data_IF_372913488109
#
_entry.id   IF_372913488109
#
_cell.length_a   1.000
_cell.length_b   1.000
_cell.length_c   1.000
_cell.angle_alpha   90.00
_cell.angle_beta   90.00
_cell.angle_gamma   90.00
#
_symmetry.space_group_name_H-M   'P 1'
#
loop_
_entity.id
_entity.type
_entity.pdbx_description
1 polymer ?
#
# COMPACT_ATOMS: atom_id res chain seq x y z
N UNK A 1 15.37 8.64 -24.77
CA UNK A 1 15.86 9.52 -23.63
C UNK A 1 14.71 9.20 -22.60
N UNK A 2 14.52 7.81 -22.01
CA UNK A 2 13.67 7.09 -21.27
C UNK A 2 14.60 7.17 -19.41
N UNK A 3 14.18 7.97 -18.34
CA UNK A 3 14.60 7.77 -17.56
C UNK A 3 14.39 6.81 -16.59
N UNK A 4 15.92 6.10 -16.85
CA UNK A 4 16.58 5.03 -15.67
C UNK A 4 16.88 6.45 -14.63
N UNK A 5 16.04 6.36 -13.93
CA UNK A 5 16.08 7.24 -12.09
C UNK A 5 17.10 5.97 -11.82
N UNK A 6 18.00 5.56 -11.72
CA UNK A 6 19.18 4.79 -11.23
C UNK A 6 19.01 4.66 -9.67
N UNK A 7 18.54 2.96 -9.49
CA UNK A 7 18.02 2.26 -8.24
C UNK A 7 19.04 2.92 -6.80
N UNK A 8 19.89 3.83 -7.31
CA UNK A 8 20.91 3.66 -6.19
C UNK A 8 20.88 5.62 -5.11
N UNK A 9 19.75 6.07 -5.94
CA UNK A 9 19.28 7.62 -5.13
C UNK A 9 18.03 7.62 -4.31
N UNK A 10 17.13 6.69 -3.54
CA UNK A 10 16.03 6.85 -2.92
C UNK A 10 16.82 7.55 -1.72
N UNK A 11 18.10 6.93 -0.95
CA UNK A 11 18.50 7.26 0.15
C UNK A 11 18.76 8.75 0.71
N UNK A 12 18.83 9.63 -0.71
CA UNK A 12 19.43 10.88 -0.65
C UNK A 12 17.65 11.98 -0.84
N UNK A 13 16.71 11.77 -0.88
CA UNK A 13 15.52 12.57 -1.14
C UNK A 13 15.05 13.50 0.08
N UNK A 14 14.76 14.12 -0.13
CA UNK A 14 13.89 14.96 0.74
C UNK A 14 12.37 14.66 1.36
N UNK A 15 12.05 15.24 2.24
CA UNK A 15 10.68 14.25 2.69
C UNK A 15 9.72 15.23 2.10
N UNK A 16 10.09 15.88 0.94
CA UNK A 16 8.68 16.88 -0.08
C UNK A 16 9.56 15.85 -1.48
N UNK A 17 10.42 15.63 -1.92
CA UNK A 17 10.79 14.71 -2.97
C UNK A 17 10.09 13.24 -2.92
N UNK A 18 10.39 12.84 -2.09
CA UNK A 18 10.09 11.70 -1.50
C UNK A 18 8.78 11.24 -1.76
N UNK A 19 7.30 12.37 -0.97
CA UNK A 19 6.48 12.39 -0.85
C UNK A 19 5.97 12.63 -2.21
N UNK A 20 6.51 13.23 -3.17
CA UNK A 20 5.71 13.49 -4.61
C UNK A 20 6.20 12.68 -5.69
N UNK A 21 7.28 11.58 -5.38
CA UNK A 21 7.73 10.93 -5.93
C UNK A 21 6.38 9.45 -5.85
N UNK A 22 6.54 9.28 -4.24
CA UNK A 22 5.49 8.21 -4.05
C UNK A 22 4.28 8.68 -4.69
N UNK A 23 3.91 9.93 -4.60
CA UNK A 23 2.42 10.06 -5.44
C UNK A 23 2.30 10.05 -6.80
N UNK A 24 3.77 10.74 -7.94
CA UNK A 24 3.77 9.93 -9.31
C UNK A 24 3.32 8.95 -9.22
N UNK A 25 4.35 7.85 -8.29
CA UNK A 25 4.34 6.53 -8.39
C UNK A 25 2.33 5.83 -8.28
N UNK A 26 2.03 6.47 -7.27
CA UNK A 26 0.24 6.21 -7.30
C UNK A 26 -0.22 6.44 -8.52
N UNK A 27 -0.21 7.87 -9.03
CA UNK A 27 -1.20 8.10 -10.31
C UNK A 27 -0.95 7.48 -11.62
N UNK A 28 0.64 7.21 -11.61
CA UNK A 28 1.02 5.98 -12.82
C UNK A 28 1.16 4.83 -12.36
N UNK A 29 -0.04 4.38 -11.32
CA UNK A 29 -0.55 2.95 -11.01
C UNK A 29 1.11 2.65 -11.17
N UNK A 30 2.41 2.82 -11.10
CA UNK A 30 3.48 1.91 -11.11
C UNK A 30 4.12 1.31 -10.23
N UNK A 31 4.30 -0.05 -9.98
CA UNK A 31 5.13 -0.86 -8.97
C UNK A 31 6.41 -0.71 -8.82
N UNK A 32 6.56 0.13 -7.69
CA UNK A 32 8.43 0.46 -7.37
C UNK A 32 8.82 -0.16 -5.67
N UNK A 33 7.97 -1.51 -5.76
CA UNK A 33 7.84 -1.97 -4.27
C UNK A 33 9.24 -1.82 -3.71
N UNK A 34 10.44 -1.98 -4.11
CA UNK A 34 11.83 -2.08 -2.69
C UNK A 34 11.85 -0.35 -2.93
N UNK A 35 11.85 0.60 -4.04
CA UNK A 35 12.03 2.07 -3.71
C UNK A 35 10.95 2.36 -2.40
N UNK A 36 9.58 1.91 -2.82
CA UNK A 36 8.58 2.21 -2.12
C UNK A 36 8.67 1.81 -0.63
N UNK A 37 9.13 0.64 0.08
CA UNK A 37 9.73 0.55 1.14
C UNK A 37 10.64 0.59 1.65
N UNK A 38 12.52 1.22 0.74
CA UNK A 38 13.48 1.61 1.00
C UNK A 38 12.95 3.50 1.38
N UNK A 39 11.82 4.19 0.78
CA UNK A 39 11.49 5.44 1.11
C UNK A 39 11.23 5.61 2.41
N UNK A 40 10.14 4.36 2.73
CA UNK A 40 8.95 4.33 3.77
C UNK A 40 10.32 3.99 5.07
N UNK A 41 11.43 2.85 5.06
CA UNK A 41 12.08 2.71 6.27
C UNK A 41 13.24 3.42 6.58
N UNK A 42 14.07 4.83 5.25
CA UNK A 42 14.82 5.96 5.53
C UNK A 42 14.36 7.23 5.73
N UNK A 43 13.61 7.66 5.08
CA UNK A 43 12.87 8.76 4.93
C UNK A 43 11.62 9.09 6.53
N UNK A 44 12.07 9.53 7.56
CA UNK A 44 11.13 9.84 8.58
C UNK A 44 10.34 11.25 7.97
N UNK A 45 8.98 10.70 7.57
CA UNK A 45 7.83 12.16 7.19
C UNK A 45 7.38 12.57 8.70
N UNK A 46 7.99 12.34 9.82
CA UNK A 46 6.96 12.73 11.10
C UNK A 46 5.87 13.19 10.82
N UNK A 47 5.18 14.76 10.61
CA UNK A 47 3.81 14.55 10.47
C UNK A 47 3.42 15.18 9.15
N UNK A 48 4.59 15.61 8.12
CA UNK A 48 4.70 16.21 7.17
C UNK A 48 3.46 15.78 5.82
N UNK A 49 3.25 13.82 5.86
CA UNK A 49 2.07 13.44 5.05
C UNK A 49 0.91 14.09 5.73
N UNK A 50 0.20 14.36 6.96
CA UNK A 50 -0.79 15.08 7.36
C UNK A 50 -2.37 13.41 6.63
N UNK A 51 -3.11 13.94 5.92
CA UNK A 51 -3.93 13.14 5.45
C UNK A 51 -3.69 12.30 4.71
N UNK A 52 -2.53 12.55 3.70
CA UNK A 52 -1.76 11.88 2.28
C UNK A 52 -1.44 10.23 3.33
N UNK A 53 -0.65 11.01 4.91
CA UNK A 53 -0.20 9.50 5.15
C UNK A 53 -1.10 8.40 5.18
N UNK A 54 -2.24 8.30 4.69
CA UNK A 54 -2.68 6.44 4.85
C UNK A 54 -3.26 6.31 3.38
N UNK A 55 -3.08 6.85 2.81
CA UNK A 55 -2.66 6.72 0.64
C UNK A 55 -1.08 6.20 0.99
N UNK A 56 -0.14 6.89 1.96
CA UNK A 56 1.15 6.22 1.27
C UNK A 56 1.05 4.55 2.25
N UNK A 57 0.68 4.79 3.54
CA UNK A 57 0.55 3.43 3.95
C UNK A 57 -0.20 2.40 3.32
N UNK A 58 -1.15 2.51 2.44
CA UNK A 58 -1.31 1.43 1.29
C UNK A 58 -0.81 1.03 0.63
N UNK A 59 -0.41 2.19 0.08
CA UNK A 59 0.83 1.67 -1.21
C UNK A 59 2.16 1.18 -0.51
N UNK A 60 2.68 1.09 0.61
CA UNK A 60 3.52 1.16 0.96
C UNK A 60 3.07 -1.08 1.60
N UNK A 61 2.16 -0.99 1.77
CA UNK A 61 1.25 -1.97 2.43
C UNK A 61 1.14 -3.10 1.31
N UNK A 62 0.95 -2.50 0.06
CA UNK A 62 0.87 -2.93 -1.51
C UNK A 62 2.19 -3.68 -1.58
N UNK A 63 3.54 -2.57 -1.41
CA UNK A 63 4.64 -3.07 -1.44
C UNK A 63 5.32 -4.09 -0.70
N UNK A 64 5.21 -3.80 0.12
CA UNK A 64 5.03 -5.18 1.54
C UNK A 64 4.51 -6.42 0.97
N UNK A 65 3.72 -6.19 0.29
CA UNK A 65 2.92 -7.92 -0.11
C UNK A 65 3.66 -8.53 -1.39
N UNK A 66 3.70 -7.51 -2.12
CA UNK A 66 4.60 -7.80 -3.39
C UNK A 66 6.21 -8.57 -3.10
N UNK A 67 6.64 -7.90 -2.27
CA UNK A 67 7.98 -7.99 -1.31
C UNK A 67 7.79 -9.23 -0.16
N UNK A 68 6.95 -9.68 0.45
CA UNK A 68 6.46 -10.92 1.14
C UNK A 68 6.66 -10.29 2.20
N UNK A 69 7.12 -9.52 2.94
CA UNK A 69 7.71 -8.81 3.81
C UNK A 69 6.47 -8.78 4.99
N UNK A 70 6.39 -9.57 5.69
CA UNK A 70 5.00 -9.75 6.58
C UNK A 70 5.16 -9.01 8.23
N UNK A 71 6.22 -8.77 8.14
CA UNK A 71 6.75 -7.74 9.25
C UNK A 71 5.76 -6.41 9.08
N UNK A 72 6.42 -5.47 7.89
CA UNK A 72 5.58 -4.41 7.20
C UNK A 72 4.01 -4.63 6.96
N UNK A 73 4.11 -5.37 6.31
CA UNK A 73 2.11 -6.04 6.16
C UNK A 73 1.72 -5.68 7.31
N UNK A 74 1.88 -6.94 8.55
CA UNK A 74 0.98 -6.61 9.62
C UNK A 74 1.04 -5.06 10.34
N UNK A 75 2.39 -4.26 10.06
CA UNK A 75 1.99 -3.32 11.21
C UNK A 75 1.39 -1.91 10.14
N UNK A 76 1.18 -1.94 8.60
CA UNK A 76 0.45 -1.26 8.08
C UNK A 76 -0.53 -1.58 8.18
N UNK A 77 -0.95 -2.53 8.27
CA UNK A 77 -2.69 -3.53 8.39
C UNK A 77 -2.74 -2.89 9.58
N UNK A 78 -2.05 -2.78 10.69
CA UNK A 78 -2.45 -2.87 11.76
C UNK A 78 -3.24 -0.87 12.42
N UNK A 79 -2.22 -0.41 11.32
CA UNK A 79 -2.29 1.21 11.93
C UNK A 79 -3.85 1.33 10.45
N UNK A 80 -3.48 0.60 9.64
CA UNK A 80 -4.60 0.99 8.58
C UNK A 80 -6.57 0.89 9.28
N UNK A 81 -6.38 -0.28 10.03
CA UNK A 81 -7.34 -0.75 10.44
C UNK A 81 -7.52 -0.56 11.68
N UNK A 82 -7.06 -0.06 12.34
CA UNK A 82 -7.37 1.35 13.27
C UNK A 82 -7.54 2.54 12.95
N UNK A 83 -7.37 3.26 11.61
CA UNK A 83 -8.02 4.13 11.12
C UNK A 83 -9.15 4.33 10.58
N UNK A 84 -9.55 3.14 9.55
CA UNK A 84 -10.49 3.10 9.35
C UNK A 84 -11.05 1.01 9.47
N UNK A 85 -11.40 0.90 10.36
CA UNK A 85 -11.72 -0.23 10.78
C UNK A 85 -13.27 -1.42 9.85
N UNK A 86 -13.89 -0.80 9.12
CA UNK A 86 -14.81 -1.25 8.15
C UNK A 86 -14.61 -0.97 6.57
N UNK A 87 -13.75 -0.21 6.32
CA UNK A 87 -13.05 -0.07 4.36
C UNK A 87 -12.87 -0.95 4.04
N UNK A 88 -13.59 -0.89 2.68
CA UNK A 88 -13.30 -2.01 1.87
C UNK A 88 -11.52 -1.66 1.11
N UNK A 89 -11.37 -0.98 1.51
CA UNK A 89 -9.86 -1.20 1.06
C UNK A 89 -9.16 -1.72 1.48
N UNK A 90 -8.88 -1.33 3.09
CA UNK A 90 -8.69 -2.10 4.26
C UNK A 90 -8.55 -3.44 4.00
N UNK A 91 -9.99 -3.80 4.01
CA UNK A 91 -10.51 -5.07 3.89
C UNK A 91 -9.90 -6.50 2.57
N UNK A 92 -9.93 -5.44 1.68
CA UNK A 92 -8.75 -5.68 0.07
C UNK A 92 -7.27 -6.03 0.48
N UNK A 93 -6.98 -5.21 0.89
CA UNK A 93 -5.28 -4.94 1.38
C UNK A 93 -5.36 -6.66 2.87
N UNK A 94 -6.11 -6.70 3.34
CA UNK A 94 -6.44 -8.45 4.44
C UNK A 94 -6.14 -9.36 3.19
N UNK A 95 -7.14 -9.22 2.29
CA UNK A 95 -7.73 -10.56 1.46
C UNK A 95 -5.99 -10.47 0.71
N UNK A 96 -5.69 -9.79 0.10
CA UNK A 96 -4.05 -9.89 -0.99
C UNK A 96 -3.36 -10.13 0.62
N UNK A 97 -2.91 -9.80 1.69
CA UNK A 97 -2.00 -10.36 2.55
C UNK A 97 -2.20 -12.01 3.36
N UNK A 98 -3.39 -12.20 3.36
CA UNK A 98 -3.89 -13.44 3.42
C UNK A 98 -3.99 -14.72 2.63
N UNK A 99 -4.60 -14.41 1.82
CA UNK A 99 -5.21 -15.33 0.79
C UNK A 99 -4.29 -15.24 -0.47
N UNK A 100 -4.22 -14.00 -1.33
CA UNK A 100 -3.26 -14.34 -2.23
C UNK A 100 -1.78 -14.59 -2.35
N UNK A 101 -0.77 -13.62 -1.18
CA UNK A 101 -0.06 -14.36 -1.07
C UNK A 101 0.88 -15.74 -0.56
N UNK A 102 -0.20 -16.43 -0.59
CA UNK A 102 -0.63 -18.22 -0.09
C UNK A 102 -0.84 -18.85 -1.22
N UNK A 103 -1.59 -17.84 -2.65
CA UNK A 103 -1.60 -18.66 -3.98
C UNK A 103 -3.28 -19.21 -3.19
N UNK A 104 -3.79 -19.10 -2.58
CA UNK A 104 -5.50 -19.25 -2.01
C UNK A 104 -6.20 -18.64 -3.31
N UNK A 105 -5.99 -18.28 -4.49
CA UNK A 105 -7.11 -17.58 -4.87
C UNK A 105 -8.46 -17.35 -4.76
N UNK A 106 -8.94 -19.39 -5.09
CA UNK A 106 -10.42 -19.27 -5.24
C UNK A 106 -11.18 -18.97 -3.75
N UNK A 107 -10.21 -19.18 -2.62
CA UNK A 107 -11.02 -18.61 -1.26
C UNK A 107 -10.89 -16.67 -1.44
N UNK A 108 -9.88 -16.04 -2.10
CA UNK A 108 -9.75 -14.40 -2.25
C UNK A 108 -10.93 -14.29 -3.13
N UNK A 109 -11.26 -14.69 -4.15
CA UNK A 109 -12.47 -14.40 -4.76
C UNK A 109 -13.73 -14.66 -4.34
N UNK A 110 -14.22 -15.11 -3.24
CA UNK A 110 -15.35 -15.64 -2.73
C UNK A 110 -15.30 -14.50 -1.96
N UNK A 111 -14.15 -13.93 -1.23
CA UNK A 111 -14.20 -12.98 -0.01
C UNK A 111 -14.52 -11.47 -0.83
N UNK A 112 -13.98 -11.83 -1.87
CA UNK A 112 -14.22 -10.54 -2.77
C UNK A 112 -15.68 -10.10 -3.21
N UNK A 113 -16.38 -11.29 -4.09
CA UNK A 113 -17.45 -11.39 -4.09
C UNK A 113 -18.76 -10.96 -2.90
N UNK A 114 -18.36 -11.74 -2.18
CA UNK A 114 -19.07 -11.17 -0.55
C UNK A 114 -19.30 -9.75 -0.18
N UNK A 115 -17.51 -8.81 -0.83
CA UNK A 115 -17.59 -7.57 -0.22
C UNK A 115 -18.34 -6.65 -1.56
N UNK A 116 -18.14 -7.29 -2.75
CA UNK A 116 -19.12 -6.40 -3.61
C UNK A 116 -20.35 -6.35 -3.27
N UNK A 117 -21.31 -7.95 -3.03
CA UNK A 117 -22.70 -8.20 -3.13
C UNK A 117 -23.11 -7.02 -1.61
N UNK A 118 -22.52 -6.64 -0.58
CA UNK A 118 -22.74 -6.33 0.34
C UNK A 118 -22.39 -4.61 -0.09
N UNK A 119 -21.31 -4.12 -0.94
CA UNK A 119 -21.70 -2.80 -1.23
C UNK A 119 -22.77 -2.21 -2.03
N UNK A 120 -23.38 -3.06 -2.86
CA UNK A 120 -24.44 -2.89 -3.49
C UNK A 120 -25.65 -3.24 -2.65
N UNK A 121 -26.04 -3.83 -1.76
CA UNK A 121 -26.86 -4.40 -0.63
C UNK A 121 -26.72 -2.73 0.08
N UNK A 122 -25.91 -2.17 0.37
CA UNK A 122 -25.77 -0.23 0.78
C UNK A 122 -26.12 0.52 -0.12
N UNK A 123 -26.41 0.18 -1.09
CA UNK A 123 -26.96 1.39 -2.26
C UNK A 123 -28.64 1.85 -2.53
N UNK A 124 -29.22 1.54 -1.14
CA UNK A 124 -30.85 1.90 -1.21
C UNK A 124 -31.04 2.76 -0.21
#
# INVERSE_FOLDING_TARGET
MSAELEDNNVLKLSKTEAKELLQKWREENARHSEQVRDIWMNIDFGGSLGDEKWQVLEQVCVAAIDLHDNELIKECLQQLDSKFPNSCRVKRLKIMAKLELRERFEDALQMYDQMIAKDESNSL
#
